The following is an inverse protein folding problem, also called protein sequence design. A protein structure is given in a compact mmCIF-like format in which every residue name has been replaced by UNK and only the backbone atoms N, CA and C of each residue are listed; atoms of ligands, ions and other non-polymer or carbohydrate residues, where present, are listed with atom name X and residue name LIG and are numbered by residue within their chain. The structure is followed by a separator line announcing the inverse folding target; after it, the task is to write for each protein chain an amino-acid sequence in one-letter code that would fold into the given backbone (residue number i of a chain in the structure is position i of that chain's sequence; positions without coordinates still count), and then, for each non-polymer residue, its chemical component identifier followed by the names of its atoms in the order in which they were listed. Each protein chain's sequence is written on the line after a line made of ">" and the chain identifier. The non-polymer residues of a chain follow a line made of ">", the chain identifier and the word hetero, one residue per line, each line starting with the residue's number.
data_IF_788976266197
#
_entry.id   IF_788976266197
#
_cell.length_a   1.000
_cell.length_b   1.000
_cell.length_c   1.000
_cell.angle_alpha   90.00
_cell.angle_beta   90.00
_cell.angle_gamma   90.00
#
_symmetry.space_group_name_H-M   'P 1'
#
loop_
_entity.id
_entity.type
_entity.pdbx_description
1 polymer ?
#
# COMPACT_ATOMS: atom_id res chain seq x y z
N UNK A 1 -26.73 -6.80 6.76
CA UNK A 1 -25.81 -5.90 7.24
C UNK A 1 -24.64 -5.83 6.38
N UNK A 2 -24.82 -4.52 6.73
CA UNK A 2 -23.78 -3.98 5.82
C UNK A 2 -22.11 -4.23 6.60
N UNK A 3 -20.72 -4.52 6.09
CA UNK A 3 -19.93 -5.24 6.94
C UNK A 3 -18.76 -4.08 6.84
N UNK A 4 -18.19 -3.36 7.54
CA UNK A 4 -17.34 -2.45 7.58
C UNK A 4 -16.04 -2.85 7.07
N UNK A 5 -15.44 -1.82 6.05
CA UNK A 5 -14.65 -1.39 5.45
C UNK A 5 -13.66 -0.70 6.01
N UNK A 6 -12.13 -1.21 6.36
CA UNK A 6 -11.02 -0.53 6.63
C UNK A 6 -10.20 -0.38 4.99
N UNK A 7 -9.73 0.72 5.10
CA UNK A 7 -9.24 1.28 4.08
C UNK A 7 -7.76 1.55 4.42
N UNK A 8 -6.23 1.17 3.40
CA UNK A 8 -4.84 1.37 4.13
C UNK A 8 -4.85 2.41 2.57
N UNK A 9 -5.03 3.68 2.55
CA UNK A 9 -4.24 3.75 1.32
C UNK A 9 -2.20 3.75 1.38
N UNK A 10 -1.51 3.52 0.75
CA UNK A 10 -0.36 3.41 0.67
C UNK A 10 0.48 4.27 -0.60
N UNK A 11 1.32 5.41 -0.14
CA UNK A 11 2.00 6.23 -1.31
C UNK A 11 3.52 6.07 -1.16
N UNK A 12 3.66 5.99 -2.61
CA UNK A 12 5.01 5.27 -3.03
C UNK A 12 5.83 6.24 -3.68
N UNK A 13 7.03 6.68 -3.58
CA UNK A 13 7.83 7.67 -4.35
C UNK A 13 9.09 6.69 -5.16
N UNK A 14 9.42 7.52 -6.14
CA UNK A 14 11.07 6.89 -6.78
C UNK A 14 11.70 6.50 -5.36
N UNK A 15 13.17 5.70 -5.98
CA UNK A 15 13.75 5.46 -5.05
C UNK A 15 14.98 6.77 -4.24
N UNK A 16 15.67 6.56 -3.29
CA UNK A 16 15.95 7.78 -2.88
C UNK A 16 17.36 8.67 -3.20
N UNK A 17 18.01 7.31 -4.21
CA UNK A 17 19.09 8.01 -5.33
C UNK A 17 18.44 8.59 -6.36
N UNK A 18 17.02 8.54 -6.77
CA UNK A 18 16.37 9.22 -7.91
C UNK A 18 15.62 10.80 -7.53
N UNK A 19 15.62 11.17 -6.48
CA UNK A 19 15.27 12.05 -5.74
C UNK A 19 14.17 12.36 -6.30
N UNK A 20 13.63 13.77 -5.67
CA UNK A 20 12.26 14.46 -6.14
C UNK A 20 12.48 15.08 -7.61
N UNK A 21 11.49 14.72 -8.01
CA UNK A 21 11.22 15.50 -9.79
C UNK A 21 10.20 16.63 -9.30
N UNK A 22 10.32 17.81 -10.45
CA UNK A 22 9.00 19.08 -10.83
C UNK A 22 7.98 18.61 -11.21
N UNK A 23 7.93 17.36 -11.62
CA UNK A 23 6.50 16.60 -12.02
C UNK A 23 5.70 15.88 -11.30
N UNK A 24 6.34 15.63 -10.02
CA UNK A 24 5.81 14.63 -9.00
C UNK A 24 5.02 14.94 -8.64
N UNK A 25 3.74 14.35 -8.04
CA UNK A 25 2.88 14.50 -6.97
C UNK A 25 3.25 14.90 -5.58
N UNK A 26 2.78 15.68 -5.04
CA UNK A 26 3.30 16.16 -3.62
C UNK A 26 1.94 15.20 -2.75
N UNK A 27 2.79 13.99 -2.31
CA UNK A 27 1.98 13.57 -1.33
C UNK A 27 2.81 13.80 0.44
N UNK A 28 1.79 13.69 1.19
CA UNK A 28 2.74 13.48 2.48
C UNK A 28 3.37 12.44 2.93
N UNK A 29 4.55 12.71 2.61
CA UNK A 29 6.12 11.62 3.31
C UNK A 29 5.45 9.76 2.36
N UNK A 30 6.30 9.93 0.89
CA UNK A 30 5.39 8.76 0.56
C UNK A 30 6.55 8.37 0.81
N UNK A 31 6.55 6.56 0.85
CA UNK A 31 7.57 5.94 1.24
C UNK A 31 8.55 5.67 -0.25
N UNK A 32 9.82 5.78 -0.36
CA UNK A 32 10.58 5.65 -1.41
C UNK A 32 10.83 3.81 -1.65
N UNK A 33 11.00 3.40 -2.94
CA UNK A 33 10.85 2.33 -3.48
C UNK A 33 11.50 1.48 -2.88
N UNK A 34 12.97 2.18 -2.83
CA UNK A 34 14.00 1.48 -1.99
C UNK A 34 13.86 1.03 -0.46
N UNK A 35 13.10 1.35 0.37
CA UNK A 35 12.72 0.88 1.51
C UNK A 35 11.13 0.01 1.58
N UNK A 36 11.30 -0.66 2.78
CA UNK A 36 10.43 -1.69 3.06
C UNK A 36 9.13 -0.88 3.54
N UNK A 37 9.35 0.62 3.84
CA UNK A 37 8.25 1.11 4.83
C UNK A 37 7.35 0.81 6.25
N UNK A 38 6.05 0.41 6.31
CA UNK A 38 5.58 0.18 7.15
C UNK A 38 4.07 -0.44 6.59
N UNK A 39 3.58 -0.94 5.65
CA UNK A 39 2.47 -1.58 5.08
C UNK A 39 2.33 -2.74 5.81
N UNK A 40 3.48 -3.46 5.45
CA UNK A 40 3.32 -4.94 6.13
C UNK A 40 3.09 -5.37 7.52
N UNK A 41 3.67 -4.55 8.50
CA UNK A 41 3.06 -4.58 9.58
C UNK A 41 2.34 -3.92 9.91
N UNK A 42 1.34 -2.92 9.26
CA UNK A 42 0.20 -2.43 9.46
C UNK A 42 -0.81 -3.60 9.30
N UNK A 43 -0.67 -3.99 8.28
CA UNK A 43 -1.96 -4.94 7.62
C UNK A 43 -1.71 -6.51 8.82
N UNK A 44 -0.43 -7.12 9.12
CA UNK A 44 0.12 -8.17 9.75
C UNK A 44 -0.17 -7.39 11.87
N UNK A 45 -0.89 -6.15 11.69
CA UNK A 45 -1.15 -5.44 12.94
C UNK A 45 -2.86 -5.96 13.34
N UNK A 46 -3.39 -6.06 12.26
CA UNK A 46 -4.94 -6.45 12.69
C UNK A 46 -5.29 -7.92 12.68
N UNK A 47 -3.76 -8.67 12.95
CA UNK A 47 -4.50 -9.68 14.40
C UNK A 47 -4.54 -9.50 15.20
N UNK A 48 -4.63 -8.43 15.86
CA UNK A 48 -4.66 -7.88 17.09
C UNK A 48 -6.13 -8.22 17.61
N UNK A 49 -7.00 -7.48 16.65
CA UNK A 49 -8.39 -7.41 16.86
C UNK A 49 -9.41 -8.80 17.12
N UNK A 50 -9.89 -8.55 17.60
CA UNK A 50 -11.04 -9.98 18.42
C UNK A 50 -11.83 -9.83 17.08
N UNK A 51 -12.57 -9.21 16.57
CA UNK A 51 -13.56 -9.21 15.61
C UNK A 51 -12.62 -9.11 14.10
N UNK A 52 -13.25 -9.99 13.16
CA UNK A 52 -12.69 -9.98 11.65
C UNK A 52 -13.40 -9.82 10.86
N UNK A 53 -14.64 -9.66 11.55
CA UNK A 53 -15.82 -9.50 10.15
C UNK A 53 -15.60 -7.83 9.44
N UNK A 54 -14.47 -7.80 8.98
CA UNK A 54 -14.21 -6.36 8.15
C UNK A 54 -13.51 -6.91 6.59
N UNK A 55 -13.81 -6.33 5.90
CA UNK A 55 -13.15 -6.38 4.68
C UNK A 55 -11.46 -5.29 4.79
N UNK A 56 -10.60 -5.73 4.36
CA UNK A 56 -9.22 -4.74 4.48
C UNK A 56 -9.15 -4.53 2.74
N UNK A 57 -9.33 -3.25 2.15
CA UNK A 57 -8.53 -2.54 1.41
C UNK A 57 -7.62 -1.77 1.18
N UNK A 58 -6.87 -1.94 0.38
CA UNK A 58 -5.43 -1.82 0.23
C UNK A 58 -4.96 -0.67 -0.81
N UNK A 59 -4.83 0.67 -1.28
CA UNK A 59 -4.66 1.77 -2.30
C UNK A 59 -3.18 1.90 -2.30
N UNK A 60 -2.99 1.15 -3.60
CA UNK A 60 -1.30 1.74 -3.74
C UNK A 60 -1.51 3.11 -4.71
N UNK A 61 -0.73 3.99 -4.27
CA UNK A 61 -0.60 5.38 -5.17
C UNK A 61 1.10 5.47 -4.98
N UNK A 62 1.10 5.66 -6.78
CA UNK A 62 2.43 6.30 -6.80
C UNK A 62 2.34 7.97 -6.93
N UNK A 63 3.14 8.59 -6.54
CA UNK A 63 3.73 9.71 -6.98
C UNK A 63 4.09 10.48 -8.38
N UNK A 64 4.35 9.27 -9.06
CA UNK A 64 5.00 9.74 -10.37
C UNK A 64 4.33 8.51 -11.46
N UNK A 65 3.91 8.43 -12.43
CA UNK A 65 3.67 7.69 -13.75
C UNK A 65 4.56 6.56 -13.75
N UNK A 66 6.25 7.12 -13.95
CA UNK A 66 7.17 6.02 -14.50
C UNK A 66 7.51 5.33 -13.51
N UNK A 67 6.83 4.94 -12.50
CA UNK A 67 6.70 3.77 -11.18
C UNK A 67 5.76 3.26 -10.62
N UNK A 68 4.74 3.82 -11.34
CA UNK A 68 3.20 3.00 -11.18
C UNK A 68 3.47 1.48 -11.09
N UNK A 69 3.49 0.83 -12.19
CA UNK A 69 4.24 -0.63 -12.18
C UNK A 69 5.08 -1.09 -10.96
N UNK A 70 5.94 -0.08 -11.01
CA UNK A 70 7.01 -1.01 -9.64
C UNK A 70 6.25 -0.69 -8.27
N UNK A 71 5.24 0.58 -8.10
CA UNK A 71 4.77 0.49 -6.85
C UNK A 71 3.79 -1.01 -6.86
N UNK A 72 3.15 -0.92 -7.79
CA UNK A 72 1.82 -2.26 -7.90
C UNK A 72 2.43 -3.42 -7.19
N UNK A 73 3.50 -3.81 -8.26
CA UNK A 73 4.51 -4.80 -7.82
C UNK A 73 4.87 -5.33 -6.47
N UNK A 74 5.38 -4.10 -6.19
CA UNK A 74 6.17 -4.21 -4.73
C UNK A 74 4.68 -3.96 -3.56
N UNK A 75 3.57 -3.79 -3.84
CA UNK A 75 3.02 -3.47 -2.88
C UNK A 75 1.86 -4.82 -3.07
N UNK A 76 1.95 -5.49 -4.31
CA UNK A 76 1.50 -7.13 -4.28
C UNK A 76 2.36 -8.03 -3.30
N UNK A 77 3.53 -8.07 -3.53
CA UNK A 77 4.48 -8.41 -3.18
C UNK A 77 4.57 -8.71 -1.63
N UNK A 78 4.36 -7.53 -1.13
CA UNK A 78 3.93 -7.18 0.40
C UNK A 78 2.73 -8.05 0.71
N UNK A 79 1.99 -7.71 0.28
CA UNK A 79 0.52 -8.18 0.47
C UNK A 79 0.68 -9.94 0.56
N UNK A 80 1.04 -10.64 -0.62
CA UNK A 80 1.30 -11.74 -0.54
C UNK A 80 2.05 -12.44 0.12
N UNK A 81 3.10 -11.53 1.07
CA UNK A 81 4.06 -12.30 2.18
C UNK A 81 3.40 -11.91 3.13
N UNK A 82 2.56 -11.39 3.68
CA UNK A 82 1.79 -10.28 5.03
C UNK A 82 1.22 -11.64 5.57
N UNK A 83 0.74 -12.57 6.91
CA UNK A 83 0.12 -12.95 7.72
C UNK A 83 -0.98 -11.87 8.08
N UNK A 84 -2.13 -12.50 7.15
CA UNK A 84 -3.76 -11.49 7.16
C UNK A 84 -4.72 -12.50 7.27
N UNK A 85 -6.11 -12.33 7.99
CA UNK A 85 -6.93 -13.48 7.86
C UNK A 85 -8.19 -13.17 7.99
N UNK A 86 -8.12 -11.75 7.25
CA UNK A 86 -9.47 -11.29 6.60
C UNK A 86 -9.31 -10.64 5.46
N UNK A 87 -10.15 -11.01 4.12
CA UNK A 87 -10.17 -10.88 2.88
C UNK A 87 -9.50 -9.56 2.40
N UNK A 88 -8.36 -9.90 1.45
CA UNK A 88 -7.44 -8.25 1.28
C UNK A 88 -7.97 -7.97 -0.50
N UNK A 89 -8.84 -6.74 -0.55
CA UNK A 89 -8.86 -5.95 -1.61
C UNK A 89 -7.79 -5.07 -2.24
N UNK A 90 -7.42 -5.22 -3.11
CA UNK A 90 -6.29 -4.43 -3.54
C UNK A 90 -6.50 -3.20 -5.10
N UNK A 91 -6.34 -2.32 -5.14
CA UNK A 91 -6.05 -1.52 -5.98
C UNK A 91 -5.06 -0.28 -6.55
N UNK A 92 -4.37 -0.17 -7.77
CA UNK A 92 -3.80 0.19 -7.85
C UNK A 92 -3.73 0.99 -9.40
N UNK A 93 -2.72 1.60 -9.92
CA UNK A 93 -2.98 2.27 -11.53
C UNK A 93 -3.47 1.71 -12.21
N UNK A 94 -3.28 -0.17 -12.37
CA UNK A 94 -3.80 -0.76 -13.56
C UNK A 94 -5.47 -0.73 -13.26
N UNK A 95 -5.87 -1.07 -12.06
CA UNK A 95 -7.26 -1.75 -11.44
C UNK A 95 -7.65 -1.48 -9.87
#
# INVERSE_FOLDING_TARGET
>A
MKKPVMVIPTYWRREKSEGIKKTDLIYDHPTPLDENGTLKRAIESTKVLKDKDFLLVIIAVANAEDIEQRVEEKVVKIISSSDVEVPVFFFSHSH
#
